data_IF_583802507901
#
_entry.id   IF_583802507901
#
_cell.length_a   1.000
_cell.length_b   1.000
_cell.length_c   1.000
_cell.angle_alpha   90.00
_cell.angle_beta   90.00
_cell.angle_gamma   90.00
#
_symmetry.space_group_name_H-M   'P 1'
#
loop_
_entity.id
_entity.type
_entity.pdbx_description
1 polymer ?
#
# COMPACT_ATOMS: atom_id res chain seq x y z
N UNK A 1 31.21 36.30 18.97
CA UNK A 1 30.52 36.60 20.11
C UNK A 1 29.66 35.51 20.87
N UNK A 2 30.18 34.87 22.42
CA UNK A 2 30.42 33.86 22.94
C UNK A 2 29.08 34.28 24.14
N UNK A 3 28.20 33.99 24.47
CA UNK A 3 27.11 33.46 25.41
C UNK A 3 26.51 32.17 25.45
N UNK A 4 27.29 31.74 26.78
CA UNK A 4 27.49 30.35 27.48
C UNK A 4 26.50 30.59 28.63
N UNK A 5 25.68 29.00 28.88
CA UNK A 5 25.35 28.36 29.83
C UNK A 5 24.06 28.56 30.53
N UNK A 6 23.47 27.76 30.71
CA UNK A 6 22.71 26.95 31.89
C UNK A 6 20.99 26.79 32.32
N UNK A 7 20.13 26.13 31.94
CA UNK A 7 19.53 25.69 33.13
C UNK A 7 19.36 23.96 32.84
N UNK A 8 19.46 23.67 34.43
CA UNK A 8 19.18 22.53 34.62
C UNK A 8 18.37 22.20 35.92
N UNK A 9 17.31 21.00 35.28
CA UNK A 9 16.18 20.51 36.10
C UNK A 9 15.86 18.93 35.55
N UNK A 10 16.20 18.11 35.49
CA UNK A 10 16.32 17.13 36.76
C UNK A 10 14.45 16.32 36.67
N UNK A 11 13.77 14.93 36.45
CA UNK A 11 13.22 14.32 37.24
C UNK A 11 11.71 14.24 36.59
N UNK A 12 11.33 13.22 36.20
CA UNK A 12 10.92 11.87 36.39
C UNK A 12 10.85 10.97 35.47
N UNK A 13 11.25 9.81 35.85
CA UNK A 13 11.27 8.45 34.99
C UNK A 13 10.61 7.50 36.00
N UNK A 14 9.43 7.09 35.34
CA UNK A 14 8.14 5.77 35.72
C UNK A 14 8.52 4.91 35.18
N UNK A 15 9.05 3.96 35.23
CA UNK A 15 8.93 2.18 35.42
C UNK A 15 7.73 1.76 35.50
N UNK A 16 7.50 0.63 34.58
CA UNK A 16 6.52 -0.33 34.29
C UNK A 16 7.32 -1.30 34.31
N UNK A 17 7.26 -2.00 36.08
CA UNK A 17 7.33 -3.45 36.18
C UNK A 17 6.50 -4.06 36.26
N UNK A 18 6.24 -5.48 35.51
CA UNK A 18 5.34 -6.27 35.41
C UNK A 18 4.82 -6.71 37.24
N UNK A 19 3.82 -6.87 37.78
CA UNK A 19 3.65 -7.57 38.82
C UNK A 19 2.76 -9.31 38.08
N UNK A 20 3.10 -10.19 38.21
CA UNK A 20 2.25 -11.62 38.75
C UNK A 20 2.19 -11.66 40.06
N UNK A 21 0.86 -12.39 39.91
CA UNK A 21 0.41 -12.38 41.72
C UNK A 21 -0.42 -14.01 41.02
N UNK A 22 0.09 -14.72 40.78
CA UNK A 22 -0.43 -16.25 41.68
C UNK A 22 -1.16 -16.42 43.06
N UNK A 23 -2.73 -16.50 43.67
CA UNK A 23 -3.14 -17.45 44.61
C UNK A 23 -4.27 -17.98 44.34
N UNK A 24 -4.49 -19.06 44.22
CA UNK A 24 -5.29 -20.25 45.11
C UNK A 24 -5.92 -19.73 46.23
N UNK A 25 -7.20 -20.50 45.69
CA UNK A 25 -8.71 -20.28 46.21
C UNK A 25 -9.33 -21.25 46.17
N UNK A 26 -8.76 -22.39 46.54
CA UNK A 26 -9.90 -23.62 46.37
C UNK A 26 -10.84 -24.14 47.53
N UNK A 27 -12.04 -24.03 47.63
CA UNK A 27 -13.04 -24.92 48.36
C UNK A 27 -13.81 -25.18 47.93
N UNK A 28 -14.13 -26.74 47.69
CA UNK A 28 -13.85 -27.68 48.77
C UNK A 28 -15.41 -28.14 49.25
N UNK A 29 -15.63 -29.23 48.13
CA UNK A 29 -17.34 -30.10 48.07
C UNK A 29 -16.63 -30.84 49.66
N UNK A 30 -18.02 -30.44 50.59
CA UNK A 30 -18.58 -31.97 50.97
C UNK A 30 -19.83 -31.82 51.03
N UNK A 31 -20.70 -33.00 50.81
CA UNK A 31 -21.62 -33.68 50.81
C UNK A 31 -21.85 -33.84 52.46
N UNK A 32 -23.08 -34.22 53.63
CA UNK A 32 -23.54 -34.83 54.32
C UNK A 32 -24.43 -34.02 54.91
N UNK A 33 -25.66 -35.39 54.93
CA UNK A 33 -26.76 -35.22 55.73
C UNK A 33 -26.60 -35.44 57.24
N UNK A 34 -27.77 -34.83 57.64
CA UNK A 34 -28.85 -35.02 58.73
C UNK A 34 -29.59 -34.28 59.43
N UNK A 35 -30.48 -33.67 59.89
CA UNK A 35 -31.58 -34.91 60.06
C UNK A 35 -32.69 -34.00 60.77
N UNK A 36 -34.06 -34.51 60.98
CA UNK A 36 -35.09 -33.92 61.68
C UNK A 36 -36.53 -33.87 60.92
N UNK A 37 -37.37 -34.56 60.51
CA UNK A 37 -38.27 -35.11 61.41
C UNK A 37 -39.86 -34.80 61.33
N UNK A 38 -41.07 -35.19 60.98
CA UNK A 38 -42.09 -35.34 61.28
C UNK A 38 -43.17 -34.22 60.48
N UNK A 39 -43.83 -34.03 59.85
CA UNK A 39 -45.55 -33.99 60.21
C UNK A 39 -45.85 -34.76 58.91
N UNK A 40 -46.69 -35.31 59.59
CA UNK A 40 -47.50 -36.63 58.89
C UNK A 40 -48.87 -36.16 57.77
N UNK A 41 -49.54 -36.76 56.92
CA UNK A 41 -50.00 -36.07 56.02
C UNK A 41 -51.52 -36.12 55.83
N UNK A 42 -51.98 -34.69 55.27
CA UNK A 42 -53.18 -34.91 54.34
C UNK A 42 -53.20 -35.25 53.39
N UNK A 43 -54.05 -36.81 53.48
CA UNK A 43 -54.76 -37.31 52.25
C UNK A 43 -55.51 -36.43 51.17
N UNK A 44 -54.98 -36.12 50.34
CA UNK A 44 -55.63 -35.06 48.52
C UNK A 44 -54.99 -36.19 47.97
N UNK A 45 -55.74 -36.95 47.10
CA UNK A 45 -55.35 -38.02 46.17
C UNK A 45 -54.34 -37.05 44.80
N UNK A 46 -52.81 -36.92 44.80
CA UNK A 46 -52.09 -36.63 43.70
C UNK A 46 -52.66 -38.04 42.32
N UNK A 47 -53.01 -37.90 41.36
CA UNK A 47 -53.35 -37.90 40.44
C UNK A 47 -51.91 -38.53 39.92
N UNK A 48 -51.51 -39.61 39.81
CA UNK A 48 -49.72 -39.87 39.23
C UNK A 48 -50.44 -39.68 37.58
N UNK A 49 -50.23 -38.67 37.08
CA UNK A 49 -49.88 -37.72 35.55
C UNK A 49 -48.71 -38.97 35.30
N UNK A 50 -48.57 -39.61 34.73
CA UNK A 50 -47.64 -40.58 33.64
C UNK A 50 -47.15 -39.21 32.64
N UNK A 51 -45.98 -39.58 32.92
CA UNK A 51 -44.84 -38.33 32.26
C UNK A 51 -45.27 -39.27 30.59
N UNK A 52 -46.16 -38.10 30.09
CA UNK A 52 -46.60 -38.90 29.07
C UNK A 52 -45.46 -37.86 27.83
N UNK A 53 -44.32 -38.85 27.63
CA UNK A 53 -43.35 -38.49 26.37
C UNK A 53 -43.54 -38.28 25.35
N UNK A 54 -44.95 -37.88 24.67
CA UNK A 54 -45.06 -37.03 23.77
C UNK A 54 -44.28 -36.15 23.08
N UNK A 55 -43.40 -35.95 22.28
CA UNK A 55 -43.11 -34.93 21.76
C UNK A 55 -44.03 -34.38 20.54
N UNK A 56 -44.22 -33.33 21.02
CA UNK A 56 -45.62 -32.41 19.92
C UNK A 56 -44.78 -32.27 18.85
N UNK A 57 -45.44 -32.05 17.35
CA UNK A 57 -44.74 -32.18 16.35
C UNK A 57 -44.27 -30.29 16.35
N UNK A 58 -45.03 -29.63 16.97
CA UNK A 58 -45.05 -28.39 17.21
C UNK A 58 -43.45 -28.28 17.57
N UNK A 59 -43.22 -29.06 18.54
CA UNK A 59 -41.93 -28.89 18.90
C UNK A 59 -41.07 -29.21 17.95
N UNK A 60 -41.09 -30.17 17.30
CA UNK A 60 -40.01 -30.71 16.13
C UNK A 60 -40.04 -29.62 15.09
N UNK A 61 -41.06 -29.00 14.91
CA UNK A 61 -41.25 -27.63 13.97
C UNK A 61 -40.30 -26.79 14.38
N UNK A 62 -40.48 -26.25 15.51
CA UNK A 62 -39.51 -25.45 16.34
C UNK A 62 -38.18 -25.68 16.05
N UNK A 63 -37.63 -26.46 16.95
CA UNK A 63 -36.06 -26.99 16.52
C UNK A 63 -35.52 -26.90 15.48
N UNK A 64 -36.46 -27.46 14.41
CA UNK A 64 -36.25 -27.57 12.88
C UNK A 64 -35.80 -26.09 12.52
N UNK A 65 -36.52 -25.12 12.83
CA UNK A 65 -36.59 -23.67 12.77
C UNK A 65 -35.33 -23.24 13.16
N UNK A 66 -35.48 -23.53 14.40
CA UNK A 66 -34.50 -22.78 15.32
C UNK A 66 -32.60 -23.34 14.51
N UNK A 67 -32.72 -24.52 14.97
CA UNK A 67 -31.51 -24.98 13.25
C UNK A 67 -31.29 -24.54 12.34
N UNK A 68 -32.14 -24.65 11.50
CA UNK A 68 -32.04 -23.83 10.02
C UNK A 68 -31.63 -22.25 10.23
N UNK A 69 -32.07 -21.67 11.06
CA UNK A 69 -32.01 -20.23 11.40
C UNK A 69 -30.35 -20.15 11.94
N UNK A 70 -30.10 -20.97 12.72
CA UNK A 70 -28.48 -21.00 13.05
C UNK A 70 -27.53 -21.44 12.56
N UNK A 71 -27.67 -22.20 11.26
CA UNK A 71 -26.87 -22.59 10.28
C UNK A 71 -26.64 -21.82 8.98
N UNK A 72 -27.79 -21.18 8.72
CA UNK A 72 -27.95 -19.19 7.88
C UNK A 72 -26.99 -18.57 8.46
N UNK A 73 -27.10 -18.26 10.00
CA UNK A 73 -26.18 -17.68 10.52
C UNK A 73 -24.50 -18.40 10.14
N UNK A 74 -24.40 -19.36 10.80
CA UNK A 74 -22.54 -19.58 10.57
C UNK A 74 -22.84 -19.77 9.29
N UNK A 75 -23.28 -20.16 8.28
CA UNK A 75 -22.73 -19.54 6.59
C UNK A 75 -22.61 -18.64 5.98
N UNK A 76 -22.92 -17.28 7.00
CA UNK A 76 -22.67 -15.82 6.53
C UNK A 76 -21.69 -15.44 7.76
N UNK A 77 -21.70 -15.70 8.52
CA UNK A 77 -20.18 -15.42 9.20
C UNK A 77 -18.50 -16.20 8.78
N UNK A 78 -19.06 -17.04 8.22
CA UNK A 78 -17.58 -18.24 7.75
C UNK A 78 -16.84 -17.74 6.45
N UNK A 79 -17.51 -16.92 5.56
CA UNK A 79 -16.99 -16.22 4.63
C UNK A 79 -16.36 -14.83 4.88
N UNK A 80 -16.89 -14.33 5.80
CA UNK A 80 -16.32 -13.14 6.76
C UNK A 80 -15.08 -13.43 7.71
N UNK A 81 -15.03 -14.73 8.21
CA UNK A 81 -14.13 -14.74 8.96
C UNK A 81 -12.56 -15.24 8.41
N UNK A 82 -13.09 -16.26 7.35
CA UNK A 82 -12.72 -16.65 5.97
C UNK A 82 -11.58 -15.47 5.64
N UNK A 83 -12.15 -13.90 4.97
CA UNK A 83 -11.56 -12.82 4.50
C UNK A 83 -10.90 -11.92 5.54
N UNK A 84 -11.19 -11.75 6.87
CA UNK A 84 -10.36 -11.28 7.97
C UNK A 84 -9.06 -12.23 8.39
N UNK A 85 -9.08 -13.48 8.35
CA UNK A 85 -8.13 -14.67 8.34
C UNK A 85 -6.66 -14.22 7.56
N UNK A 86 -7.22 -14.18 6.59
CA UNK A 86 -6.36 -13.98 5.41
C UNK A 86 -5.51 -12.70 5.51
N UNK A 87 -6.05 -11.65 5.33
CA UNK A 87 -6.03 -10.39 5.61
C UNK A 87 -4.91 -10.14 6.90
N UNK A 88 -5.28 -10.94 8.16
CA UNK A 88 -4.18 -11.02 8.91
C UNK A 88 -2.97 -11.80 8.91
N UNK A 89 -2.86 -12.96 7.76
CA UNK A 89 -1.92 -13.39 7.34
C UNK A 89 -1.10 -12.41 6.35
N UNK A 90 -1.88 -11.58 5.61
CA UNK A 90 -1.27 -11.24 4.42
C UNK A 90 -0.13 -9.85 5.24
N UNK A 91 -0.99 -9.55 6.33
CA UNK A 91 -0.20 -8.35 7.58
C UNK A 91 0.72 -9.04 8.64
N UNK A 92 0.90 -10.10 8.64
CA UNK A 92 2.21 -10.59 9.02
C UNK A 92 3.04 -11.33 8.00
N UNK A 93 2.89 -11.99 7.46
CA UNK A 93 3.73 -11.86 6.67
C UNK A 93 4.38 -10.69 5.82
N UNK A 94 3.88 -9.60 5.59
CA UNK A 94 4.12 -8.39 5.14
C UNK A 94 4.94 -7.86 6.24
N UNK A 95 4.61 -7.74 7.32
CA UNK A 95 5.56 -7.31 8.51
C UNK A 95 7.17 -7.85 8.61
N UNK A 96 6.75 -9.10 8.41
CA UNK A 96 8.03 -10.02 8.85
C UNK A 96 8.79 -9.80 7.53
N UNK A 97 8.26 -9.72 6.32
CA UNK A 97 8.97 -9.56 5.12
C UNK A 97 9.74 -8.31 5.34
N UNK A 98 9.21 -6.80 5.90
CA UNK A 98 9.16 -5.80 5.75
C UNK A 98 10.74 -5.52 6.49
N UNK A 99 10.80 -6.18 7.92
CA UNK A 99 11.75 -6.03 8.75
C UNK A 99 12.42 -7.07 8.14
N UNK A 100 12.62 -8.12 7.34
CA UNK A 100 13.81 -8.61 6.70
C UNK A 100 14.33 -7.81 5.36
N UNK A 101 13.42 -6.95 4.61
CA UNK A 101 14.14 -6.33 3.96
C UNK A 101 14.74 -5.21 4.14
N UNK A 102 14.84 -4.49 5.21
CA UNK A 102 15.39 -4.09 6.17
C UNK A 102 16.80 -4.43 6.72
N UNK A 103 16.69 -5.48 7.23
CA UNK A 103 17.87 -6.14 7.35
C UNK A 103 18.87 -6.27 6.38
N UNK A 104 17.98 -6.91 5.29
CA UNK A 104 18.94 -6.68 4.15
C UNK A 104 19.99 -5.79 3.67
N UNK A 105 18.82 -4.59 3.36
CA UNK A 105 19.29 -2.80 2.54
C UNK A 105 20.40 -2.38 3.31
N UNK A 106 20.05 -3.03 4.98
CA UNK A 106 21.71 -2.61 6.09
C UNK A 106 22.36 -3.26 5.87
N UNK A 107 22.73 -4.85 5.22
CA UNK A 107 23.47 -5.81 5.77
C UNK A 107 24.26 -5.46 4.42
N UNK A 108 23.69 -4.96 3.43
CA UNK A 108 24.30 -4.84 1.83
C UNK A 108 24.53 -3.64 1.41
N UNK A 109 24.39 -2.92 2.40
CA UNK A 109 24.33 -1.55 2.15
C UNK A 109 23.39 -1.16 0.59
N UNK A 110 22.32 -1.26 0.39
CA UNK A 110 21.80 -1.35 -0.63
C UNK A 110 21.24 0.35 -1.12
N UNK A 111 21.37 1.01 -0.36
CA UNK A 111 21.06 2.51 -0.53
C UNK A 111 21.69 3.43 -0.46
N UNK A 112 23.49 2.95 -0.27
CA UNK A 112 24.79 3.60 -0.73
C UNK A 112 24.60 3.85 -2.08
N UNK A 113 24.99 5.21 -2.47
CA UNK A 113 25.06 5.76 -3.56
C UNK A 113 25.95 4.91 -4.68
N UNK A 114 27.36 3.96 -4.16
CA UNK A 114 28.03 3.26 -5.02
C UNK A 114 27.40 2.24 -5.06
N UNK A 115 26.29 2.10 -4.14
CA UNK A 115 25.24 0.55 -4.78
C UNK A 115 24.44 0.63 -5.93
N UNK A 116 23.99 1.62 -5.68
CA UNK A 116 22.89 2.20 -7.08
C UNK A 116 23.48 2.24 -8.59
N UNK A 117 22.68 2.16 -9.21
CA UNK A 117 22.64 3.07 -11.10
C UNK A 117 21.79 3.92 -11.04
N UNK A 118 22.01 5.25 -11.76
CA UNK A 118 21.17 5.98 -11.64
C UNK A 118 21.70 7.20 -11.57
N UNK A 119 20.85 8.44 -11.64
CA UNK A 119 21.38 10.03 -11.50
C UNK A 119 20.48 10.03 -9.43
N UNK A 120 21.20 10.07 -8.83
CA UNK A 120 20.30 10.39 -7.64
C UNK A 120 20.74 11.20 -6.91
N UNK A 121 22.39 11.72 -7.12
CA UNK A 121 22.78 12.91 -6.40
C UNK A 121 22.95 14.19 -7.69
N UNK A 122 22.43 15.47 -7.60
CA UNK A 122 22.97 16.71 -7.86
C UNK A 122 23.74 17.64 -6.93
N UNK A 123 24.75 17.68 -8.02
CA UNK A 123 25.90 18.51 -7.26
C UNK A 123 25.26 20.14 -7.87
N UNK A 124 25.60 20.95 -7.28
CA UNK A 124 25.24 22.65 -7.61
C UNK A 124 26.08 23.59 -6.83
N UNK A 125 26.89 24.33 -7.95
CA UNK A 125 27.56 25.50 -6.85
C UNK A 125 26.80 26.64 -6.89
N UNK A 126 26.89 27.35 -5.71
CA UNK A 126 26.17 28.24 -4.99
C UNK A 126 27.10 28.79 -4.20
N UNK A 127 27.95 30.17 -5.00
CA UNK A 127 28.40 31.23 -3.90
C UNK A 127 29.68 30.53 -3.94
N UNK A 128 30.61 30.06 -4.74
CA UNK A 128 32.03 29.12 -4.54
C UNK A 128 31.64 28.14 -3.84
N UNK A 129 30.72 27.81 -2.66
CA UNK A 129 30.15 26.02 -2.72
C UNK A 129 29.87 25.31 -3.25
N UNK A 130 29.91 23.97 -3.34
CA UNK A 130 29.12 23.09 -4.06
C UNK A 130 28.24 21.89 -2.88
N UNK A 131 26.91 22.16 -3.40
CA UNK A 131 25.91 21.48 -2.61
C UNK A 131 25.73 20.35 -3.81
N UNK A 132 25.45 18.60 -2.42
CA UNK A 132 24.82 18.00 -3.50
C UNK A 132 23.75 17.30 -2.11
N UNK A 133 22.31 17.36 -3.25
CA UNK A 133 21.29 17.12 -3.25
C UNK A 133 21.11 15.65 -3.85
N UNK A 134 20.46 15.20 -2.22
CA UNK A 134 19.80 13.32 -2.78
C UNK A 134 18.08 13.65 -3.71
N UNK A 135 18.19 12.95 -4.16
CA UNK A 135 16.90 13.13 -5.25
C UNK A 135 16.04 12.16 -4.56
N UNK A 136 14.47 12.47 -4.18
CA UNK A 136 13.39 11.30 -4.18
C UNK A 136 13.77 10.52 -5.30
N UNK A 137 13.76 8.62 -4.83
CA UNK A 137 13.49 8.10 -5.44
C UNK A 137 13.21 6.48 -5.26
N UNK A 138 13.26 5.73 -6.04
CA UNK A 138 12.98 4.45 -5.69
C UNK A 138 13.82 3.12 -6.38
N UNK A 139 13.84 2.36 -5.45
CA UNK A 139 14.67 0.84 -5.89
C UNK A 139 13.74 0.24 -5.72
N UNK A 140 13.94 -0.57 -6.55
CA UNK A 140 12.50 -1.80 -7.22
C UNK A 140 13.38 -2.74 -8.38
N UNK A 141 14.15 -3.93 -7.89
CA UNK A 141 14.86 -4.64 -8.44
C UNK A 141 14.29 -5.54 -9.27
N UNK A 142 13.26 -6.31 -9.39
CA UNK A 142 12.81 -6.23 -10.51
C UNK A 142 12.52 -5.50 -11.91
N UNK A 143 12.73 -4.04 -11.56
CA UNK A 143 12.36 -2.94 -12.43
C UNK A 143 13.70 -2.32 -12.73
N UNK A 144 14.43 -2.24 -11.81
CA UNK A 144 15.73 -1.48 -11.42
C UNK A 144 17.05 -0.74 -12.90
N UNK A 145 16.72 -1.57 -14.02
CA UNK A 145 17.95 -1.83 -14.66
C UNK A 145 17.47 -2.08 -15.81
N UNK A 146 16.07 -1.95 -16.42
CA UNK A 146 15.62 -1.70 -18.07
C UNK A 146 16.24 -0.72 -18.20
N UNK A 147 17.34 -0.47 -18.86
CA UNK A 147 17.81 0.36 -19.35
C UNK A 147 17.61 0.60 -20.73
N UNK A 148 16.98 -0.41 -21.34
CA UNK A 148 15.84 0.65 -22.36
C UNK A 148 14.21 0.76 -22.34
N UNK A 149 14.26 2.19 -22.33
CA UNK A 149 13.16 2.95 -21.93
C UNK A 149 12.36 2.55 -22.67
N UNK A 150 11.41 1.57 -22.58
CA UNK A 150 9.66 1.58 -23.21
C UNK A 150 9.57 2.66 -23.80
N UNK A 151 10.09 2.99 -24.24
CA UNK A 151 9.49 4.61 -24.32
C UNK A 151 7.81 4.64 -25.46
N UNK A 152 7.50 4.16 -25.13
CA UNK A 152 5.94 4.27 -25.97
C UNK A 152 5.10 6.10 -25.67
N UNK A 153 6.16 7.31 -25.88
CA UNK A 153 5.66 8.53 -25.97
C UNK A 153 5.42 9.28 -24.25
N UNK A 154 4.00 8.67 -23.58
CA UNK A 154 3.73 8.97 -22.44
C UNK A 154 4.09 7.62 -21.36
N UNK A 155 4.73 6.52 -21.52
CA UNK A 155 4.86 5.43 -20.85
C UNK A 155 6.70 5.71 -20.75
N UNK A 156 7.21 5.36 -19.68
CA UNK A 156 8.31 5.55 -19.13
C UNK A 156 8.91 4.78 -17.82
N UNK A 157 9.27 3.54 -18.01
CA UNK A 157 9.86 2.26 -17.19
C UNK A 157 10.90 3.52 -16.18
N UNK A 158 11.36 4.27 -16.59
CA UNK A 158 12.85 4.97 -15.72
C UNK A 158 12.09 5.66 -14.42
N UNK A 159 10.73 5.91 -14.08
CA UNK A 159 9.84 6.47 -13.45
C UNK A 159 8.97 5.82 -12.91
N UNK A 160 8.77 6.12 -11.58
CA UNK A 160 7.64 5.94 -10.86
C UNK A 160 6.67 6.81 -10.57
N UNK A 161 5.40 6.81 -10.74
CA UNK A 161 4.65 5.41 -11.87
C UNK A 161 5.37 5.36 -13.05
N UNK A 162 4.80 4.51 -13.78
CA UNK A 162 5.10 4.40 -15.15
C UNK A 162 5.20 5.37 -16.51
N UNK A 163 4.53 6.47 -15.77
CA UNK A 163 4.30 7.56 -16.63
C UNK A 163 5.54 8.69 -16.73
N UNK A 164 6.08 8.90 -18.04
CA UNK A 164 6.68 10.42 -18.63
C UNK A 164 6.04 11.69 -17.42
N UNK A 165 7.27 12.35 -17.14
CA UNK A 165 7.40 13.71 -16.33
C UNK A 165 6.28 14.68 -16.41
N UNK A 166 5.95 14.27 -18.03
CA UNK A 166 4.68 15.87 -18.23
C UNK A 166 3.33 14.94 -18.68
N UNK A 167 3.24 13.77 -18.13
CA UNK A 167 1.90 12.99 -18.68
C UNK A 167 1.17 13.34 -18.37
N UNK A 168 -0.13 13.81 -18.25
CA UNK A 168 -1.48 14.60 -18.64
C UNK A 168 -2.10 13.13 -17.82
N UNK A 169 -2.61 13.30 -16.48
CA UNK A 169 -3.41 12.25 -15.83
C UNK A 169 -4.84 12.14 -16.27
N UNK A 170 -5.43 13.21 -17.00
CA UNK A 170 -6.76 13.59 -17.46
C UNK A 170 -6.79 13.19 -19.25
N UNK A 171 -5.77 12.41 -19.76
CA UNK A 171 -5.85 12.05 -20.93
C UNK A 171 -5.78 10.84 -21.48
N UNK A 172 -6.01 9.85 -22.01
CA UNK A 172 -5.80 8.20 -22.26
C UNK A 172 -4.25 8.16 -22.63
N UNK A 173 -3.30 7.63 -21.59
CA UNK A 173 -2.05 7.12 -21.64
C UNK A 173 -1.71 6.55 -22.86
N UNK A 174 -2.66 6.05 -23.81
CA UNK A 174 -1.94 5.53 -24.75
C UNK A 174 -2.69 5.91 -26.22
N UNK A 175 -3.17 7.33 -25.97
CA UNK A 175 -3.68 7.95 -26.79
C UNK A 175 -2.14 9.24 -26.83
N UNK A 176 -1.97 9.35 -28.36
CA UNK A 176 -0.91 10.66 -28.50
C UNK A 176 -1.22 11.51 -28.77
N UNK A 177 -1.20 12.71 -27.66
CA UNK A 177 -1.21 14.02 -27.50
C UNK A 177 0.05 14.93 -27.20
N UNK A 178 -0.10 16.10 -27.58
CA UNK A 178 0.52 16.88 -27.36
C UNK A 178 0.61 17.60 -25.49
N UNK A 179 1.61 17.78 -25.57
CA UNK A 179 1.91 18.08 -23.68
C UNK A 179 1.09 19.19 -23.42
N UNK A 180 -0.08 18.87 -22.28
CA UNK A 180 -0.55 19.90 -21.52
C UNK A 180 0.67 20.85 -20.61
N UNK A 181 0.59 22.38 -20.70
CA UNK A 181 1.52 22.98 -20.11
C UNK A 181 1.51 22.96 -18.98
N UNK A 182 0.06 23.14 -17.86
CA UNK A 182 -0.26 22.93 -16.92
C UNK A 182 0.42 21.46 -15.94
N UNK A 183 0.56 20.77 -16.65
CA UNK A 183 1.03 19.14 -16.17
C UNK A 183 2.34 19.07 -16.24
N UNK A 184 3.54 20.00 -16.58
CA UNK A 184 4.70 19.93 -17.22
C UNK A 184 5.22 19.90 -15.58
N UNK A 185 6.62 18.99 -15.64
CA UNK A 185 7.21 19.12 -14.11
C UNK A 185 6.62 18.24 -12.40
N UNK A 186 5.90 17.31 -12.82
CA UNK A 186 4.86 16.51 -11.76
C UNK A 186 6.13 15.91 -11.39
N UNK A 187 5.76 15.52 -9.88
CA UNK A 187 6.85 14.61 -9.18
C UNK A 187 6.70 13.29 -9.74
N UNK A 188 8.18 12.78 -9.94
CA UNK A 188 8.40 11.44 -10.19
C UNK A 188 9.63 10.90 -9.29
N UNK A 189 9.32 9.44 -8.67
CA UNK A 189 10.30 9.03 -8.44
C UNK A 189 11.35 8.27 -9.35
N UNK A 190 13.20 8.38 -9.30
CA UNK A 190 13.49 7.97 -10.31
C UNK A 190 13.43 6.28 -10.06
N UNK A 191 13.41 5.19 -10.48
CA UNK A 191 13.82 4.00 -10.52
C UNK A 191 15.06 3.80 -10.72
N UNK A 192 16.08 3.39 -9.46
CA UNK A 192 17.25 3.30 -9.40
C UNK A 192 17.59 1.57 -9.45
N UNK A 193 18.52 1.15 -10.43
CA UNK A 193 19.15 0.19 -9.96
C UNK A 193 20.18 -0.34 -9.15
N UNK A 194 20.85 -1.32 -9.11
CA UNK A 194 21.57 -1.89 -8.46
C UNK A 194 22.97 -2.07 -9.22
N UNK A 195 23.84 -1.60 -8.93
CA UNK A 195 25.19 -1.86 -9.78
C UNK A 195 25.93 -3.11 -9.61
N UNK A 196 25.23 -3.89 -8.55
CA UNK A 196 25.75 -5.65 -8.41
C UNK A 196 24.83 -6.25 -9.98
N UNK A 197 24.00 -5.48 -10.34
CA UNK A 197 23.46 -5.79 -11.61
C UNK A 197 23.90 -5.71 -13.05
N UNK A 198 24.64 -4.44 -13.16
CA UNK A 198 25.45 -4.08 -14.06
C UNK A 198 26.29 -4.80 -15.05
N UNK A 199 26.68 -6.46 -14.45
CA UNK A 199 27.47 -6.93 -15.44
C UNK A 199 26.86 -8.06 -16.03
N UNK A 200 24.86 -8.11 -15.99
CA UNK A 200 24.36 -9.35 -16.54
C UNK A 200 23.63 -8.74 -17.96
N UNK A 201 23.09 -9.45 -18.27
CA UNK A 201 21.89 -9.15 -19.38
C UNK A 201 20.76 -9.26 -18.79
N UNK A 202 19.91 -8.52 -19.92
CA UNK A 202 18.59 -7.83 -19.26
C UNK A 202 17.42 -9.47 -18.40
N UNK A 203 17.74 -10.37 -19.56
CA UNK A 203 16.93 -11.85 -18.99
C UNK A 203 17.94 -12.21 -17.68
N UNK A 204 19.09 -12.63 -17.66
CA UNK A 204 19.34 -12.70 -16.09
C UNK A 204 19.84 -12.07 -15.13
N UNK A 205 19.38 -10.26 -15.12
CA UNK A 205 18.79 -9.27 -14.27
C UNK A 205 17.71 -9.69 -13.56
N UNK A 206 16.75 -10.25 -14.46
CA UNK A 206 15.61 -10.26 -13.83
C UNK A 206 15.51 -11.27 -13.20
N UNK A 207 15.74 -12.84 -13.60
CA UNK A 207 16.00 -14.02 -12.43
C UNK A 207 16.94 -13.28 -11.54
N UNK A 208 17.70 -12.85 -11.53
CA UNK A 208 18.84 -12.70 -10.12
C UNK A 208 17.92 -11.78 -9.28
N UNK A 209 16.98 -10.54 -9.96
CA UNK A 209 16.33 -9.84 -8.81
C UNK A 209 15.24 -10.41 -8.20
N UNK A 210 14.81 -11.35 -8.99
CA UNK A 210 14.04 -12.64 -8.51
C UNK A 210 13.90 -13.00 -7.00
N UNK A 211 15.44 -13.39 -7.08
CA UNK A 211 15.98 -14.37 -6.12
C UNK A 211 16.45 -13.17 -5.19
N UNK A 212 16.12 -12.11 -4.93
CA UNK A 212 16.42 -11.18 -4.14
C UNK A 212 15.19 -10.29 -3.60
N UNK A 213 13.80 -10.10 -4.49
CA UNK A 213 12.95 -9.82 -4.09
C UNK A 213 12.10 -10.99 -3.67
N UNK A 214 11.79 -12.03 -3.77
CA UNK A 214 10.98 -12.92 -3.44
C UNK A 214 11.82 -13.80 -2.36
N UNK A 215 10.63 -13.75 -0.88
CA UNK A 215 11.35 -14.45 -0.15
C UNK A 215 11.49 -15.84 0.62
N UNK A 216 12.58 -15.94 0.91
CA UNK A 216 13.42 -17.36 1.20
C UNK A 216 12.58 -17.89 2.12
N UNK A 217 11.79 -17.33 2.76
CA UNK A 217 10.85 -17.47 3.98
C UNK A 217 9.22 -17.55 3.73
N UNK A 218 9.46 -17.49 2.41
CA UNK A 218 7.32 -17.53 1.64
C UNK A 218 7.07 -18.80 2.58
N UNK A 219 6.00 -19.09 2.85
CA UNK A 219 5.41 -20.06 3.32
C UNK A 219 4.92 -20.84 1.89
N UNK A 220 5.08 -21.98 1.74
CA UNK A 220 4.49 -22.30 0.42
C UNK A 220 2.84 -22.72 0.85
N UNK A 221 2.03 -21.53 0.63
CA UNK A 221 0.72 -21.89 0.81
C UNK A 221 -0.32 -21.63 -0.58
N UNK A 222 -0.76 -22.57 -0.70
CA UNK A 222 -2.36 -22.85 -2.08
C UNK A 222 -3.42 -21.76 -1.47
N UNK A 223 -3.69 -20.45 -1.90
CA UNK A 223 -4.78 -19.73 -1.73
C UNK A 223 -5.49 -19.88 -2.97
N UNK A 224 -6.64 -20.89 -2.70
CA UNK A 224 -7.46 -20.46 -3.82
C UNK A 224 -8.17 -18.76 -4.15
N UNK A 225 -7.87 -18.48 -5.56
CA UNK A 225 -8.31 -17.45 -5.79
C UNK A 225 -9.81 -16.70 -5.45
N UNK A 226 -10.76 -18.00 -5.12
CA UNK A 226 -12.07 -17.82 -4.23
C UNK A 226 -11.48 -18.13 -2.50
N UNK A 227 -11.92 -16.55 -2.46
CA UNK A 227 -11.69 -16.02 -0.83
C UNK A 227 -12.66 -16.84 0.35
N UNK A 228 -13.68 -17.49 -0.22
CA UNK A 228 -14.61 -18.36 0.83
C UNK A 228 -13.96 -19.70 1.39
N UNK A 229 -12.96 -20.42 -0.11
CA UNK A 229 -11.70 -21.46 0.58
C UNK A 229 -10.06 -21.19 1.39
N UNK A 230 -10.40 -21.50 2.55
CA UNK A 230 -9.23 -21.29 3.37
C UNK A 230 -8.11 -21.68 2.24
N UNK A 231 -6.81 -20.79 2.73
CA UNK A 231 -5.40 -21.17 2.66
C UNK A 231 -4.86 -22.34 3.12
N UNK A 232 -4.38 -22.96 2.35
CA UNK A 232 -3.39 -24.71 2.74
C UNK A 232 -2.32 -24.14 2.36
N UNK A 233 -1.39 -24.56 3.59
CA UNK A 233 0.12 -25.17 3.80
C UNK A 233 0.57 -25.90 2.77
N UNK A 234 0.71 -26.16 1.71
CA UNK A 234 1.19 -26.84 0.99
C UNK A 234 2.90 -27.99 0.86
N UNK A 235 3.67 -27.21 1.63
CA UNK A 235 4.94 -27.42 1.76
C UNK A 235 5.21 -28.49 2.60
N UNK A 236 4.52 -29.21 3.40
CA UNK A 236 5.24 -30.47 4.09
C UNK A 236 5.13 -32.34 3.40
N UNK A 237 4.65 -32.66 2.22
CA UNK A 237 4.80 -33.77 1.56
C UNK A 237 6.06 -33.88 0.80
N UNK A 238 7.46 -34.41 1.55
CA UNK A 238 8.29 -35.06 1.33
C UNK A 238 7.90 -36.13 0.25
N UNK A 239 8.01 -36.06 -1.48
CA UNK A 239 8.11 -36.84 -2.40
C UNK A 239 9.39 -38.17 -2.44
N UNK A 240 9.19 -38.87 -1.71
CA UNK A 240 10.22 -39.78 -1.67
C UNK A 240 10.54 -40.63 -3.20
N UNK A 241 11.93 -40.13 -3.71
CA UNK A 241 12.41 -40.31 -5.41
C UNK A 241 13.63 -39.74 -5.32
N UNK A 242 14.63 -40.44 -6.18
CA UNK A 242 16.01 -40.36 -6.44
C UNK A 242 16.45 -39.07 -7.45
N UNK A 243 15.29 -37.90 -7.59
CA UNK A 243 15.09 -36.67 -7.77
C UNK A 243 14.16 -35.60 -6.87
N UNK A 244 13.95 -36.46 -6.08
CA UNK A 244 13.71 -35.20 -4.78
C UNK A 244 13.99 -34.22 -4.27
N UNK A 245 13.39 -32.89 -3.93
CA UNK A 245 14.34 -31.90 -3.42
C UNK A 245 14.17 -32.21 -2.01
N UNK A 246 15.86 -31.58 -1.57
CA UNK A 246 16.16 -31.91 -0.55
C UNK A 246 15.33 -31.40 0.75
N UNK A 247 14.60 -32.43 1.68
CA UNK A 247 13.46 -32.23 2.78
C UNK A 247 14.45 -30.38 3.26
N UNK A 248 13.47 -30.10 3.36
CA UNK A 248 13.84 -28.52 4.24
C UNK A 248 13.88 -27.62 2.92
N UNK A 249 14.52 -27.38 1.86
CA UNK A 249 14.71 -26.57 0.70
C UNK A 249 13.15 -26.23 0.40
N UNK A 250 12.60 -25.07 1.20
CA UNK A 250 11.43 -24.20 0.86
C UNK A 250 11.74 -23.90 -0.52
N UNK A 251 10.97 -23.26 -1.69
CA UNK A 251 10.75 -22.83 -3.29
C UNK A 251 9.91 -21.84 -2.62
N UNK A 252 10.38 -20.67 -2.70
CA UNK A 252 9.86 -19.60 -2.36
C UNK A 252 8.62 -19.42 -3.50
N UNK A 253 7.28 -19.37 -3.20
CA UNK A 253 6.12 -19.34 -4.21
C UNK A 253 6.47 -18.03 -4.76
N UNK A 254 7.10 -17.15 -4.67
CA UNK A 254 7.21 -15.67 -5.24
C UNK A 254 5.82 -14.58 -5.14
N UNK A 255 5.26 -15.18 -4.47
CA UNK A 255 3.65 -14.67 -3.85
C UNK A 255 4.34 -13.34 -3.26
N UNK A 256 4.92 -12.60 -3.02
CA UNK A 256 5.15 -12.05 -2.39
C UNK A 256 6.75 -10.73 -3.27
N UNK A 257 6.63 -9.36 -2.93
CA UNK A 257 7.65 -8.60 -3.58
C UNK A 257 7.70 -7.59 -3.20
N UNK A 258 9.01 -6.95 -3.38
CA UNK A 258 8.97 -5.34 -2.69
C UNK A 258 9.76 -4.32 -3.12
N UNK A 259 9.41 -3.41 -3.24
CA UNK A 259 10.30 -2.42 -3.57
C UNK A 259 10.07 -1.03 -2.05
N UNK A 260 11.54 -0.05 -2.41
CA UNK A 260 11.68 1.00 -1.58
C UNK A 260 11.41 2.24 -2.15
N UNK A 261 10.85 2.91 -1.42
CA UNK A 261 11.07 4.68 -1.89
C UNK A 261 11.64 5.51 -1.01
N UNK A 262 12.72 6.38 -1.35
CA UNK A 262 13.22 7.04 -0.39
C UNK A 262 12.85 8.40 -0.71
N UNK A 263 12.29 9.49 0.35
CA UNK A 263 11.86 10.73 -0.19
C UNK A 263 12.59 11.34 1.12
N UNK A 264 13.93 11.88 0.68
CA UNK A 264 14.69 13.13 1.67
C UNK A 264 13.88 14.44 2.24
N UNK A 265 13.98 14.48 3.45
CA UNK A 265 13.70 15.86 3.71
C UNK A 265 14.51 17.12 3.69
N UNK A 266 14.56 18.18 3.18
CA UNK A 266 15.28 18.69 2.71
C UNK A 266 15.61 19.90 3.85
N UNK A 267 15.05 19.88 4.92
CA UNK A 267 15.14 20.48 6.24
C UNK A 267 15.81 19.82 7.16
N UNK A 268 15.87 18.52 6.45
CA UNK A 268 16.47 17.62 7.60
C UNK A 268 17.65 16.40 7.48
N UNK A 269 18.40 16.21 8.61
CA UNK A 269 19.66 15.29 7.86
C UNK A 269 19.12 14.08 7.65
N UNK A 270 17.41 13.55 7.58
CA UNK A 270 16.77 12.29 8.32
C UNK A 270 16.27 12.49 6.58
N UNK A 271 15.99 11.39 6.11
CA UNK A 271 14.76 11.19 5.20
C UNK A 271 13.68 9.73 5.76
N UNK A 272 12.53 9.48 4.70
CA UNK A 272 11.90 8.99 5.31
C UNK A 272 12.24 7.72 4.01
N UNK A 273 11.84 6.51 4.40
CA UNK A 273 12.21 5.11 3.22
C UNK A 273 10.98 4.82 4.09
N UNK A 274 10.31 4.13 3.03
CA UNK A 274 9.21 3.30 2.63
C UNK A 274 9.00 1.89 2.00
N UNK A 275 9.30 0.64 2.68
CA UNK A 275 8.99 -0.23 2.41
C UNK A 275 8.00 -1.18 1.83
N UNK A 276 7.61 -0.97 0.52
CA UNK A 276 6.38 -1.34 -0.10
C UNK A 276 6.25 -3.15 -0.27
N UNK A 277 5.41 -3.50 0.17
CA UNK A 277 5.22 -4.99 -0.06
C UNK A 277 4.05 -5.60 -1.23
N UNK A 278 4.31 -5.85 -2.07
CA UNK A 278 3.07 -6.42 -2.73
C UNK A 278 2.87 -7.94 -2.93
N UNK A 279 1.76 -8.32 -2.86
CA UNK A 279 0.92 -9.68 -3.13
C UNK A 279 0.84 -10.21 -4.90
N UNK A 280 1.39 -10.93 -5.16
CA UNK A 280 1.04 -11.46 -6.70
C UNK A 280 1.60 -10.37 -7.57
N UNK A 281 1.96 -9.46 -7.11
CA UNK A 281 2.47 -7.93 -7.83
C UNK A 281 2.72 -8.36 -9.69
N UNK A 282 1.81 -7.48 -10.51
CA UNK A 282 1.44 -7.28 -11.90
C UNK A 282 2.86 -7.11 -12.32
N UNK A 283 3.61 -7.86 -13.31
CA UNK A 283 5.08 -7.48 -13.89
C UNK A 283 4.79 -6.94 -15.14
N UNK A 284 4.30 -5.69 -15.05
CA UNK A 284 4.30 -5.18 -16.91
C UNK A 284 5.11 -4.47 -17.14
N UNK A 285 5.94 -5.08 -18.05
CA UNK A 285 6.99 -4.79 -19.08
C UNK A 285 6.87 -3.86 -20.26
N UNK A 286 5.58 -4.45 -21.11
CA UNK A 286 5.31 -4.23 -21.97
C UNK A 286 4.06 -2.89 -22.01
N UNK A 287 3.84 -1.97 -22.68
CA UNK A 287 3.17 -0.60 -22.68
C UNK A 287 2.22 -0.62 -24.46
N UNK A 288 1.20 -0.50 -24.40
CA UNK A 288 0.31 -0.78 -25.40
C UNK A 288 0.98 0.92 -26.48
N UNK A 289 1.15 0.09 -27.72
CA UNK A 289 1.66 1.25 -28.31
C UNK A 289 0.53 1.68 -29.58
N UNK A 290 -0.76 1.35 -29.19
CA UNK A 290 -1.94 2.40 -30.00
C UNK A 290 -2.49 2.70 -28.95
N UNK A 291 -3.60 2.93 -29.14
CA UNK A 291 -4.52 3.70 -28.19
C UNK A 291 -5.55 2.28 -27.59
N UNK A 292 -5.67 2.00 -26.61
CA UNK A 292 -6.50 0.86 -25.97
C UNK A 292 -7.67 0.77 -25.92
N UNK A 293 -8.85 0.02 -26.38
CA UNK A 293 -10.25 0.07 -25.86
C UNK A 293 -10.23 -0.35 -24.51
N UNK A 294 -10.03 -0.78 -23.87
CA UNK A 294 -10.18 -1.29 -22.47
C UNK A 294 -9.07 -0.33 -21.75
N UNK A 295 -10.03 0.25 -20.27
CA UNK A 295 -9.00 0.65 -19.33
C UNK A 295 -7.88 -0.12 -18.42
N UNK A 296 -8.03 -1.62 -18.81
CA UNK A 296 -7.07 -3.22 -18.37
C UNK A 296 -5.78 -3.16 -18.76
N UNK A 297 -6.40 -2.43 -20.50
CA UNK A 297 -5.09 -2.34 -21.20
C UNK A 297 -3.98 -1.38 -20.76
N UNK A 298 -4.14 -0.46 -20.06
CA UNK A 298 -3.36 0.25 -20.15
C UNK A 298 -2.78 0.25 -18.69
N UNK A 299 -1.51 0.40 -18.20
CA UNK A 299 -0.78 0.20 -17.31
C UNK A 299 -1.57 0.29 -15.59
N UNK A 300 -2.05 -0.81 -15.53
CA UNK A 300 -3.28 -1.38 -14.23
C UNK A 300 -2.81 -1.40 -13.35
N UNK A 301 -1.09 -1.84 -12.96
CA UNK A 301 -0.01 -2.33 -11.96
C UNK A 301 0.20 -0.61 -10.99
N UNK A 302 0.40 0.68 -11.75
CA UNK A 302 0.58 1.87 -11.46
C UNK A 302 -0.29 3.28 -12.07
N UNK A 303 -1.31 3.63 -11.48
CA UNK A 303 -1.85 4.68 -12.40
C UNK A 303 -1.89 5.98 -11.61
N UNK A 304 -1.45 7.19 -12.04
CA UNK A 304 -1.64 8.07 -11.65
C UNK A 304 -3.42 9.31 -11.90
N UNK A 305 -3.28 9.97 -10.81
CA UNK A 305 -4.62 10.55 -10.57
C UNK A 305 -4.53 12.03 -10.08
N UNK A 306 -5.19 13.26 -10.24
CA UNK A 306 -4.68 14.53 -10.04
C UNK A 306 -5.89 14.58 -8.53
N UNK A 307 -5.33 14.81 -7.61
CA UNK A 307 -5.61 15.36 -6.37
C UNK A 307 -6.38 16.39 -6.34
N UNK A 308 -7.82 16.76 -5.16
CA UNK A 308 -8.89 17.69 -4.71
C UNK A 308 -9.66 17.55 -4.42
N UNK A 309 -10.27 18.71 -3.86
CA UNK A 309 -11.14 18.79 -2.62
C UNK A 309 -10.64 18.30 -1.30
N UNK A 310 -9.56 18.05 -1.29
CA UNK A 310 -9.09 17.60 0.00
C UNK A 310 -9.66 18.30 1.47
N UNK A 311 -10.12 17.59 2.49
CA UNK A 311 -10.26 17.63 3.82
C UNK A 311 -9.80 16.94 4.97
N UNK A 312 -9.27 17.67 6.19
CA UNK A 312 -8.98 17.34 7.43
C UNK A 312 -7.24 16.49 7.64
N UNK A 313 -6.60 16.59 6.26
CA UNK A 313 -5.17 16.30 6.66
C UNK A 313 -4.15 17.11 7.54
N UNK A 314 -4.89 17.07 8.66
CA UNK A 314 -4.39 18.30 9.53
C UNK A 314 -4.78 17.15 11.03
N UNK A 315 -3.10 17.04 12.04
CA UNK A 315 -3.19 16.62 13.28
C UNK A 315 -2.91 15.15 13.39
N UNK A 316 -2.54 14.79 12.05
CA UNK A 316 -1.72 13.12 11.47
C UNK A 316 -2.72 11.99 11.42
N UNK A 317 -4.33 12.21 11.09
CA UNK A 317 -5.01 11.30 11.04
C UNK A 317 -5.36 10.90 9.54
N UNK A 318 -4.59 11.46 8.42
CA UNK A 318 -5.53 11.60 7.09
C UNK A 318 -6.36 12.09 7.24
N UNK A 319 -7.56 12.06 5.61
CA UNK A 319 -8.11 12.97 5.80
C UNK A 319 -8.97 12.31 4.54
N UNK A 320 -10.35 13.27 4.01
CA UNK A 320 -10.76 12.89 2.59
C UNK A 320 -9.81 13.26 1.65
N UNK A 321 -10.30 13.24 0.15
CA UNK A 321 -9.69 13.46 -0.72
C UNK A 321 -10.67 13.35 -2.04
N UNK A 322 -10.41 14.13 -3.16
CA UNK A 322 -11.22 13.11 -4.56
C UNK A 322 -9.81 13.19 -5.85
N UNK A 323 -9.95 11.92 -6.10
CA UNK A 323 -9.31 11.12 -7.07
C UNK A 323 -9.98 11.90 -8.39
N UNK A 324 -9.13 12.19 -9.41
CA UNK A 324 -9.29 12.34 -10.70
C UNK A 324 -8.77 11.84 -12.02
N UNK A 325 -8.76 11.01 -12.69
CA UNK A 325 -8.10 10.20 -13.71
C UNK A 325 -8.72 10.09 -14.58
N UNK A 326 -8.31 9.79 -16.32
CA UNK A 326 -8.46 9.65 -17.29
C UNK A 326 -9.61 8.37 -17.20
N UNK A 327 -10.66 8.15 -18.11
CA UNK A 327 -11.24 6.61 -18.11
C UNK A 327 -10.64 5.76 -18.95
N UNK A 328 -9.97 5.93 -19.53
CA UNK A 328 -8.75 5.12 -20.12
C UNK A 328 -8.09 4.32 -19.07
N UNK A 329 -7.86 4.61 -17.52
CA UNK A 329 -7.40 3.86 -16.50
C UNK A 329 -8.07 3.26 -15.92
N UNK A 330 -7.94 2.15 -15.04
CA UNK A 330 -8.91 1.68 -14.19
C UNK A 330 -8.94 2.41 -12.50
N UNK A 331 -10.56 2.67 -12.24
CA UNK A 331 -10.98 3.80 -11.62
C UNK A 331 -11.12 2.60 -9.84
N UNK A 332 -10.49 1.42 -10.18
CA UNK A 332 -11.04 0.23 -8.74
C UNK A 332 -9.82 0.42 -8.10
N UNK A 333 -10.25 0.95 -6.68
CA UNK A 333 -9.95 1.32 -5.23
C UNK A 333 -10.22 0.45 -4.42
N UNK A 334 -10.35 -0.01 -2.83
CA UNK A 334 -10.63 -0.53 -2.57
C UNK A 334 -10.24 -0.67 -1.04
N UNK A 335 -11.30 -0.36 -0.01
CA UNK A 335 -11.08 -0.30 1.49
C UNK A 335 -9.52 -1.71 1.75
N UNK A 336 -8.23 -0.80 2.56
CA UNK A 336 -7.42 -1.45 2.69
C UNK A 336 -6.42 -1.53 1.57
N UNK A 337 -6.74 -0.97 0.21
CA UNK A 337 -5.32 -0.60 -0.96
C UNK A 337 -4.33 0.68 -0.16
N UNK A 338 -3.27 0.88 -1.16
CA UNK A 338 -2.52 2.07 -0.68
C UNK A 338 -2.15 2.97 -1.53
N UNK A 339 -1.84 3.78 -1.63
CA UNK A 339 -1.56 4.77 -2.96
C UNK A 339 -0.40 5.86 -2.16
N UNK A 340 0.10 6.72 -2.94
CA UNK A 340 1.32 7.30 -2.65
C UNK A 340 0.83 8.83 -3.10
N UNK A 341 0.60 9.98 -2.16
CA UNK A 341 0.31 11.43 -2.61
C UNK A 341 1.74 11.54 -2.87
N UNK A 342 1.86 12.49 -4.03
CA UNK A 342 3.23 13.08 -3.98
C UNK A 342 2.39 14.88 -4.87
N UNK A 343 4.03 15.79 -4.26
CA UNK A 343 3.47 16.96 -4.42
C UNK A 343 5.19 17.90 -5.15
N UNK A 344 5.01 18.51 -5.82
CA UNK A 344 6.53 19.55 -6.09
C UNK A 344 6.03 20.68 -5.16
N UNK A 345 6.89 20.70 -4.13
CA UNK A 345 7.11 21.77 -2.72
C UNK A 345 7.72 23.06 -3.41
N UNK A 346 8.75 23.23 -4.23
CA UNK A 346 9.58 24.13 -5.04
C UNK A 346 9.30 24.16 -6.52
N UNK A 347 8.48 24.70 -6.84
CA UNK A 347 8.83 24.53 -8.50
C UNK A 347 9.98 25.08 -8.66
N UNK A 348 10.27 25.05 -10.30
CA UNK A 348 10.91 25.57 -11.11
C UNK A 348 10.91 24.88 -12.67
N UNK A 349 11.99 25.89 -13.60
CA UNK A 349 11.91 25.84 -15.00
C UNK A 349 12.52 24.99 -15.45
N UNK A 350 11.74 23.12 -16.56
CA UNK A 350 12.28 22.15 -16.93
C UNK A 350 12.68 22.38 -18.26
N UNK A 351 13.92 21.69 -18.43
CA UNK A 351 14.68 20.85 -17.83
C UNK A 351 15.60 21.55 -16.48
N UNK A 352 15.37 21.69 -15.28
CA UNK A 352 16.23 22.56 -14.36
C UNK A 352 17.56 22.14 -14.67
N UNK A 353 18.61 22.94 -14.87
CA UNK A 353 20.12 22.93 -15.15
C UNK A 353 20.85 22.46 -13.54
N UNK A 354 19.87 22.11 -12.80
CA UNK A 354 19.84 21.05 -11.32
C UNK A 354 18.41 21.34 -10.71
N UNK A 355 17.93 19.92 -10.61
CA UNK A 355 16.63 20.20 -9.80
C UNK A 355 17.02 20.65 -8.48
N UNK A 356 16.76 21.88 -8.37
CA UNK A 356 16.36 22.60 -7.53
C UNK A 356 14.47 22.27 -6.45
N UNK A 357 14.44 21.22 -7.53
CA UNK A 357 12.61 21.04 -7.03
C UNK A 357 13.10 19.87 -5.77
N UNK A 358 12.32 20.46 -4.84
CA UNK A 358 11.57 19.98 -3.66
C UNK A 358 10.79 18.96 -4.07
N UNK A 359 10.66 17.93 -4.41
CA UNK A 359 9.32 16.38 -4.17
C UNK A 359 9.62 16.08 -3.24
N UNK A 360 7.96 15.95 -2.94
CA UNK A 360 7.87 15.08 -1.35
C UNK A 360 6.59 13.88 -1.65
N UNK A 361 6.75 12.86 -1.03
CA UNK A 361 6.07 11.49 -2.05
C UNK A 361 6.11 10.73 -0.22
N UNK A 362 4.51 10.18 0.27
CA UNK A 362 4.08 10.03 1.77
C UNK A 362 2.99 8.83 0.99
N UNK A 363 3.31 7.78 1.39
CA UNK A 363 2.22 6.51 1.87
C UNK A 363 0.90 6.54 2.75
N UNK A 364 -0.33 6.73 1.91
CA UNK A 364 -1.31 6.93 2.63
C UNK A 364 -2.17 5.45 2.38
N UNK A 365 -3.15 4.96 3.55
CA UNK A 365 -3.66 3.66 3.67
C UNK A 365 -4.75 4.06 3.34
N UNK A 366 -5.97 3.63 1.97
CA UNK A 366 -7.36 3.84 1.96
C UNK A 366 -8.13 3.21 3.02
N UNK A 367 -8.59 3.98 4.19
CA UNK A 367 -9.48 3.55 4.96
C UNK A 367 -10.74 3.15 4.28
N UNK A 368 -11.37 3.92 3.36
CA UNK A 368 -13.15 3.85 2.64
C UNK A 368 -13.22 4.86 1.61
N UNK A 369 -13.94 4.21 0.48
CA UNK A 369 -13.87 4.56 -0.41
C UNK A 369 -15.79 5.04 -0.66
N UNK A 370 -15.79 6.63 -0.79
CA UNK A 370 -17.15 7.14 -0.99
C UNK A 370 -17.56 6.71 -2.41
N UNK A 371 -19.02 5.99 -2.28
CA UNK A 371 -19.43 5.30 -3.46
C UNK A 371 -18.74 4.84 -5.06
N UNK A 372 -19.57 4.91 -5.87
CA UNK A 372 -18.79 4.37 -6.94
C UNK A 372 -18.53 5.38 -7.98
N UNK A 373 -17.27 5.48 -8.69
CA UNK A 373 -16.68 5.96 -9.73
C UNK A 373 -17.76 6.50 -10.65
N UNK A 374 -17.93 8.14 -10.23
CA UNK A 374 -18.66 8.97 -11.22
C UNK A 374 -17.73 9.51 -12.62
N UNK A 375 -18.41 8.70 -13.62
CA UNK A 375 -17.59 8.94 -15.00
C UNK A 375 -18.45 10.66 -15.67
N UNK A 376 -17.26 11.30 -16.13
CA UNK A 376 -17.23 12.61 -16.96
C UNK A 376 -16.94 12.58 -18.15
N UNK A 377 -17.47 13.29 -19.11
CA UNK A 377 -17.14 13.69 -20.50
C UNK A 377 -16.94 15.45 -20.46
N UNK A 378 -15.62 16.33 -20.20
CA UNK A 378 -16.05 17.17 -20.26
C UNK A 378 -15.79 18.00 -21.04
N UNK A 379 -16.79 18.27 -21.45
CA UNK A 379 -16.95 18.90 -22.89
C UNK A 379 -16.15 20.43 -23.44
N UNK A 380 -15.90 21.24 -22.04
CA UNK A 380 -15.43 22.85 -21.76
C UNK A 380 -14.35 22.54 -20.40
N UNK A 381 -13.99 23.67 -20.36
CA UNK A 381 -12.69 24.29 -18.63
C UNK A 381 -14.35 24.22 -17.85
N UNK A 382 -14.13 22.45 -17.35
CA UNK A 382 -14.92 22.69 -15.80
C UNK A 382 -14.17 22.58 -15.07
N UNK A 383 -15.20 22.27 -14.00
CA UNK A 383 -14.77 21.88 -12.55
C UNK A 383 -15.23 20.61 -11.93
N UNK A 384 -14.00 19.53 -12.37
CA UNK A 384 -14.72 18.55 -11.45
C UNK A 384 -14.50 18.13 -10.35
N UNK A 385 -15.49 18.32 -9.26
CA UNK A 385 -15.18 17.66 -8.03
C UNK A 385 -14.06 18.85 -7.29
N UNK A 386 -14.35 20.31 -7.55
CA UNK A 386 -13.45 21.33 -7.24
C UNK A 386 -12.23 21.85 -7.96
N UNK A 387 -11.88 20.58 -8.39
CA UNK A 387 -10.93 20.56 -9.74
C UNK A 387 -10.94 21.00 -10.73
N UNK A 388 -10.38 22.36 -10.82
CA UNK A 388 -10.57 23.48 -12.29
C UNK A 388 -9.68 22.81 -13.45
N UNK A 389 -10.24 21.36 -14.35
CA UNK A 389 -9.68 20.99 -15.27
C UNK A 389 -9.57 22.32 -16.83
N UNK A 390 -8.65 22.76 -16.89
CA UNK A 390 -8.38 23.84 -17.75
C UNK A 390 -8.68 23.08 -18.96
N UNK A 391 -9.29 24.27 -19.79
CA UNK A 391 -10.46 24.09 -21.45
C UNK A 391 -8.85 24.05 -21.95
N UNK A 392 -9.08 23.47 -23.02
CA UNK A 392 -9.07 23.58 -24.53
C UNK A 392 -8.01 24.92 -25.20
N UNK A 393 -6.82 25.30 -24.89
CA UNK A 393 -6.37 25.57 -26.40
C UNK A 393 -6.61 25.03 -27.23
N UNK A 394 -6.79 25.36 -28.57
CA UNK A 394 -7.52 24.89 -29.85
C UNK A 394 -6.86 24.21 -30.40
N UNK A 395 -5.78 23.42 -30.23
CA UNK A 395 -5.00 22.08 -30.29
C UNK A 395 -5.31 20.82 -29.86
N UNK A 396 -6.70 21.07 -28.54
CA UNK A 396 -6.72 20.50 -27.37
C UNK A 396 -7.10 18.61 -27.86
N UNK A 397 -6.44 17.84 -27.27
CA UNK A 397 -6.09 16.37 -27.21
C UNK A 397 -7.09 15.89 -25.92
N UNK A 398 -8.12 16.71 -25.74
CA UNK A 398 -8.78 16.29 -24.13
C UNK A 398 -10.10 15.99 -24.85
N UNK A 399 -10.79 16.77 -26.24
CA UNK A 399 -12.06 16.59 -26.52
C UNK A 399 -12.39 15.57 -26.84
N UNK A 400 -13.23 14.39 -26.21
CA UNK A 400 -13.55 13.43 -25.89
C UNK A 400 -13.08 12.42 -25.51
N UNK A 401 -12.36 12.95 -24.43
CA UNK A 401 -11.98 12.42 -23.53
C UNK A 401 -13.09 12.42 -21.85
N UNK A 402 -12.92 11.04 -21.55
CA UNK A 402 -13.64 10.43 -20.57
C UNK A 402 -12.87 10.83 -19.04
N UNK A 403 -13.37 11.35 -18.55
CA UNK A 403 -13.12 11.37 -16.65
C UNK A 403 -13.55 10.40 -15.29
N UNK A 404 -12.72 9.70 -15.15
CA UNK A 404 -14.02 9.29 -13.65
C UNK A 404 -13.37 9.88 -12.39
N UNK A 405 -14.14 10.33 -11.67
CA UNK A 405 -13.83 10.94 -10.11
C UNK A 405 -14.27 9.91 -8.81
N UNK A 406 -13.18 9.71 -8.15
CA UNK A 406 -13.44 8.75 -7.21
C UNK A 406 -13.07 9.52 -5.47
N UNK A 407 -13.95 9.46 -4.80
CA UNK A 407 -14.00 10.30 -2.91
C UNK A 407 -13.40 8.79 -2.05
N UNK A 408 -11.69 9.35 -2.03
CA UNK A 408 -11.58 8.47 -0.82
C UNK A 408 -11.19 9.03 0.85
N UNK A 409 -11.42 7.74 1.57
CA UNK A 409 -10.71 8.49 2.70
C UNK A 409 -9.35 7.96 2.84
N UNK A 410 -8.24 8.72 3.43
CA UNK A 410 -7.28 8.52 3.38
C UNK A 410 -6.55 8.20 5.07
N UNK A 411 -5.82 7.11 5.06
CA UNK A 411 -5.02 7.21 6.96
C UNK A 411 -3.41 7.49 6.46
N UNK A 412 -3.14 8.54 7.62
CA UNK A 412 -1.53 8.69 7.17
C UNK A 412 -1.14 10.45 7.66
N UNK A 413 0.07 10.19 7.03
CA UNK A 413 0.41 11.91 7.88
C UNK A 413 -0.02 12.86 7.29
N UNK A 414 0.62 14.12 7.70
CA UNK A 414 -0.56 15.51 7.28
C UNK A 414 0.32 16.03 6.12
N UNK A 415 -0.73 16.42 5.28
CA UNK A 415 -0.54 16.95 3.62
C UNK A 415 -0.90 18.42 3.74
N UNK A 416 0.13 18.87 3.13
CA UNK A 416 -0.09 20.46 2.39
C UNK A 416 -0.55 20.53 0.82
N UNK A 417 -2.37 20.94 0.76
CA UNK A 417 -2.32 20.94 -0.60
C UNK A 417 -2.15 22.28 -1.44
N UNK A 418 -1.80 22.08 -2.62
CA UNK A 418 -1.73 23.36 -3.15
C UNK A 418 -2.70 23.99 -3.82
N UNK A 419 -3.35 24.82 -3.80
CA UNK A 419 -4.86 25.61 -3.93
C UNK A 419 -4.62 26.32 -5.67
N UNK A 420 -3.45 26.04 -6.07
CA UNK A 420 -3.53 27.38 -7.09
C UNK A 420 -3.49 26.39 -8.68
N UNK A 421 -4.02 26.70 -8.88
CA UNK A 421 -3.97 26.23 -10.36
C UNK A 421 -2.51 26.46 -11.26
N UNK A 422 -2.11 25.31 -12.41
CA UNK A 422 -0.89 25.65 -12.83
C UNK A 422 -0.93 26.04 -14.20
N UNK A 423 -0.11 26.99 -14.94
CA UNK A 423 -0.04 27.57 -16.13
C UNK A 423 1.18 26.45 -16.47
N UNK A 424 2.46 25.81 -16.01
CA UNK A 424 3.61 25.61 -16.35
C UNK A 424 4.40 24.87 -15.73
N UNK A 425 5.18 24.06 -15.95
CA UNK A 425 6.29 23.34 -14.69
C UNK A 425 6.72 24.08 -13.81
N UNK A 426 6.83 25.83 -14.04
CA UNK A 426 7.43 26.35 -13.15
C UNK A 426 6.54 26.73 -11.64
N UNK A 427 5.57 26.64 -11.46
CA UNK A 427 4.35 26.96 -11.09
C UNK A 427 3.56 25.68 -10.35
N UNK A 428 3.82 24.51 -10.82
CA UNK A 428 3.36 23.21 -10.84
C UNK A 428 3.53 22.51 -9.22
N UNK A 429 2.56 23.01 -8.24
CA UNK A 429 2.29 22.36 -6.89
C UNK A 429 1.58 21.67 -6.28
N UNK A 430 0.81 21.03 -7.91
CA UNK A 430 -0.22 20.25 -7.86
C UNK A 430 0.04 18.87 -6.78
N UNK A 431 -1.06 18.49 -6.12
CA UNK A 431 -1.29 16.98 -5.71
C UNK A 431 -1.54 15.69 -6.47
N UNK A 432 -0.68 14.93 -6.46
CA UNK A 432 -0.68 13.82 -7.57
C UNK A 432 -1.04 12.67 -6.70
N UNK A 433 -2.13 11.75 -7.26
CA UNK A 433 -2.09 10.37 -6.17
C UNK A 433 -1.62 9.36 -7.24
N UNK A 434 -0.74 8.44 -7.00
CA UNK A 434 0.21 7.22 -7.69
C UNK A 434 -0.64 6.22 -6.93
N UNK A 435 -1.71 5.69 -7.63
CA UNK A 435 -2.75 4.64 -7.15
C UNK A 435 -1.60 2.75 -7.49
N UNK A 436 -1.47 1.82 -6.73
CA UNK A 436 -0.57 0.83 -6.76
C UNK A 436 -1.45 -0.71 -6.63
N UNK A 437 -1.67 -1.04 -6.96
CA UNK A 437 -2.18 -2.20 -7.04
C UNK A 437 -1.45 -3.57 -6.45
N UNK A 438 -2.45 -4.39 -5.91
CA UNK A 438 -1.75 -5.46 -4.86
C UNK A 438 -0.34 -5.31 -3.73
N UNK A 439 -1.03 -3.71 -3.36
CA UNK A 439 0.13 -3.41 -2.32
C UNK A 439 -0.74 -4.02 -1.24
N UNK A 440 0.29 -4.69 -0.36
CA UNK A 440 -0.52 -5.38 0.93
C UNK A 440 -0.25 -4.17 2.39
N UNK A 441 1.45 -3.85 2.09
CA UNK A 441 2.02 -3.09 3.37
C UNK A 441 2.57 -2.06 2.76
N UNK A 442 2.67 -1.22 4.03
CA UNK A 442 4.09 0.05 3.59
C UNK A 442 4.17 -0.03 4.89
N UNK A 443 5.83 0.02 5.01
CA UNK A 443 6.31 0.25 6.44
C UNK A 443 7.65 1.31 6.06
N UNK A 444 7.40 2.31 7.45
CA UNK A 444 8.13 4.20 6.62
C UNK A 444 9.09 3.91 7.85
N UNK A 445 10.76 4.13 7.60
CA UNK A 445 11.57 4.12 8.61
C UNK A 445 12.18 5.81 8.19
N UNK A 446 12.93 5.96 9.07
CA UNK A 446 13.72 7.09 9.20
C UNK A 446 14.52 6.65 9.14
N UNK A 447 16.31 7.42 7.86
CA UNK A 447 17.06 7.11 7.86
C UNK A 447 18.02 8.16 7.86
N UNK A 448 19.66 8.46 7.76
CA UNK A 448 20.15 9.41 7.97
C UNK A 448 20.55 9.60 6.77
N UNK A 449 20.36 10.63 6.30
CA UNK A 449 20.79 11.08 4.83
C UNK A 449 22.19 11.41 4.82
N UNK A 450 23.25 10.85 5.40
CA UNK A 450 25.26 10.74 5.83
C UNK A 450 25.47 9.39 5.68
N UNK A 451 24.25 8.46 6.00
CA UNK A 451 24.26 6.96 5.51
C UNK A 451 24.74 6.70 3.60
N UNK A 452 23.94 7.67 2.98
CA UNK A 452 24.00 7.44 1.83
C UNK A 452 25.19 7.91 0.89
N UNK A 453 25.98 8.74 1.76
CA UNK A 453 27.05 9.28 0.76
C UNK A 453 28.39 8.57 1.51
N UNK A 454 28.14 8.09 2.60
CA UNK A 454 29.32 7.17 2.95
C UNK A 454 29.89 6.09 2.17
#
# INVERSE_FOLDING_TARGET
MNITMNSFLKISRSALVPQALNSAGSVGRMLSAADVSDCAPRLGGRRMVSPRTGITLIEVTFAIGVILIGMVGLTAILPLAGHRAQDALDFDTAAAMSDGVLKEVVARNLIRDAALTGVQNLSYSSGGKEFTVIQPFCLDPLLADNTAPAVYEKYDMSWFPFYSTDHDPLVDPSSTYTISPGFAGQPRLQRVGLNAFSSYTFPQRFEIARTWVESPNDLSELRPKDRTIPAVLTGLKATTGANSIIDGKRIPTGAYSWMITVDPDEQSRYGSMAVVIYQSRERTTDFPSAPVETANQNAAAERIALVGDAIGFAGGAGGSVQLLSSGATLSQLTSGNWLMLSRTTRPAATPPAARVASQVFRWYRVVGVDGEPTVYTPTNDTTVGGISVPASHSSNPRSNTTVWSLKVMLDGPDWDFSTAPSTDATTNSLTYATLVEDVVAVNEKTILLADFLK
#
